data_IF_575483935053
#
_entry.id   IF_575483935053
#
_cell.length_a   1.000
_cell.length_b   1.000
_cell.length_c   1.000
_cell.angle_alpha   90.00
_cell.angle_beta   90.00
_cell.angle_gamma   90.00
#
_symmetry.space_group_name_H-M   'P 1'
#
loop_
_entity.id
_entity.type
_entity.pdbx_description
1 polymer ?
#
# COMPACT_ATOMS: atom_id res chain seq x y z
N UNK A 1 22.58 -26.71 -1.81
CA UNK A 1 22.63 -24.87 -2.51
C UNK A 1 22.10 -23.81 -2.27
N UNK A 2 23.14 -23.42 -3.12
CA UNK A 2 23.42 -22.01 -2.61
C UNK A 2 21.86 -21.36 -3.36
N UNK A 3 20.91 -20.63 -2.96
CA UNK A 3 19.83 -20.16 -3.49
C UNK A 3 20.25 -18.73 -4.19
N UNK A 4 20.61 -18.87 -5.37
CA UNK A 4 21.30 -18.26 -6.48
C UNK A 4 19.62 -17.18 -7.03
N UNK A 5 19.69 -16.07 -6.58
CA UNK A 5 18.23 -15.03 -7.24
C UNK A 5 18.48 -15.33 -8.48
N UNK A 6 17.17 -15.60 -8.86
CA UNK A 6 16.73 -15.21 -10.72
C UNK A 6 16.75 -13.43 -11.08
N UNK A 7 17.53 -13.73 -11.87
CA UNK A 7 17.93 -12.02 -12.42
C UNK A 7 16.38 -11.74 -13.38
N UNK A 8 15.93 -10.55 -12.87
CA UNK A 8 14.82 -10.07 -13.75
C UNK A 8 15.26 -9.05 -14.34
N UNK A 9 14.50 -9.00 -15.69
CA UNK A 9 14.78 -8.15 -16.71
C UNK A 9 13.59 -7.04 -16.61
N UNK A 10 13.69 -5.98 -16.78
CA UNK A 10 12.83 -4.80 -17.03
C UNK A 10 12.54 -4.65 -18.39
N UNK A 11 11.32 -4.10 -18.89
CA UNK A 11 10.73 -4.43 -20.32
C UNK A 11 12.30 -3.38 -21.23
N UNK A 12 12.74 -2.18 -20.32
CA UNK A 12 13.33 -1.34 -21.53
C UNK A 12 15.00 -2.22 -21.97
N UNK A 13 15.24 -3.16 -21.15
CA UNK A 13 16.57 -4.24 -21.08
C UNK A 13 15.75 -5.39 -21.79
N UNK A 14 15.12 -5.57 -22.18
CA UNK A 14 14.26 -6.96 -22.90
C UNK A 14 14.31 -5.99 -23.91
N UNK A 15 13.90 -4.88 -24.18
CA UNK A 15 13.62 -4.08 -25.35
C UNK A 15 15.25 -3.74 -26.49
N UNK A 16 16.19 -3.72 -25.55
CA UNK A 16 17.32 -3.51 -26.14
C UNK A 16 18.08 -4.79 -26.66
N UNK A 17 17.80 -5.68 -25.78
CA UNK A 17 18.49 -7.39 -25.99
C UNK A 17 17.71 -7.41 -27.10
N UNK A 18 16.25 -7.05 -27.96
CA UNK A 18 15.36 -7.44 -29.00
C UNK A 18 16.01 -6.60 -30.49
N UNK A 19 16.60 -5.61 -29.91
CA UNK A 19 17.26 -4.95 -30.97
C UNK A 19 18.42 -5.08 -31.45
N UNK A 20 19.46 -5.90 -30.60
CA UNK A 20 19.86 -6.14 -30.88
C UNK A 20 20.43 -7.46 -32.20
N UNK A 21 19.78 -8.20 -31.54
CA UNK A 21 19.04 -9.24 -32.19
C UNK A 21 18.60 -9.20 -33.70
N UNK A 22 17.71 -8.34 -33.61
CA UNK A 22 17.23 -7.48 -34.87
C UNK A 22 18.15 -7.08 -36.19
N UNK A 23 19.57 -6.12 -35.17
CA UNK A 23 20.77 -6.13 -35.82
C UNK A 23 21.74 -7.16 -36.44
N UNK A 24 21.40 -8.14 -36.01
CA UNK A 24 22.13 -9.65 -36.40
C UNK A 24 22.98 -10.12 -35.76
N UNK A 25 23.67 -9.41 -34.22
CA UNK A 25 23.88 -9.53 -33.29
C UNK A 25 24.03 -11.63 -32.75
N UNK A 26 25.02 -12.17 -32.80
CA UNK A 26 25.06 -13.18 -32.65
C UNK A 26 24.83 -13.60 -31.24
N UNK A 27 23.76 -14.64 -30.85
CA UNK A 27 23.01 -15.49 -29.84
C UNK A 27 24.24 -15.13 -28.70
N UNK A 28 25.20 -15.98 -29.34
CA UNK A 28 26.70 -16.40 -28.25
C UNK A 28 27.28 -15.30 -27.65
N UNK A 29 27.39 -13.95 -28.86
CA UNK A 29 28.05 -13.34 -28.30
C UNK A 29 27.66 -11.95 -27.03
N UNK A 30 25.88 -12.45 -27.56
CA UNK A 30 24.70 -11.37 -26.76
C UNK A 30 24.91 -12.28 -25.63
N UNK A 31 24.90 -13.21 -25.12
CA UNK A 31 24.73 -14.47 -24.00
C UNK A 31 25.98 -13.73 -22.97
N UNK A 32 27.21 -14.07 -23.81
CA UNK A 32 28.72 -13.86 -23.19
C UNK A 32 28.71 -12.42 -22.46
N UNK A 33 28.03 -10.96 -23.38
CA UNK A 33 28.27 -9.71 -22.98
C UNK A 33 27.17 -9.56 -21.93
N UNK A 34 26.16 -10.14 -21.67
CA UNK A 34 24.83 -9.94 -20.61
C UNK A 34 24.88 -11.20 -19.55
N UNK A 35 25.55 -11.87 -19.63
CA UNK A 35 26.29 -13.36 -18.81
C UNK A 35 24.78 -14.07 -18.79
N UNK A 36 24.01 -13.93 -19.41
CA UNK A 36 22.57 -14.77 -19.47
C UNK A 36 22.80 -15.81 -20.23
N UNK A 37 22.06 -17.15 -20.18
CA UNK A 37 21.88 -18.45 -21.05
C UNK A 37 21.26 -18.11 -21.77
N UNK A 38 22.05 -19.02 -23.45
CA UNK A 38 20.72 -19.24 -24.31
C UNK A 38 19.15 -19.54 -24.19
N UNK A 39 18.97 -19.60 -23.23
CA UNK A 39 17.79 -20.27 -22.56
C UNK A 39 16.85 -19.09 -22.06
N UNK A 40 17.44 -18.11 -21.52
CA UNK A 40 16.43 -16.86 -20.98
C UNK A 40 16.65 -15.76 -22.53
N UNK A 41 17.56 -15.64 -23.20
CA UNK A 41 17.70 -15.43 -24.45
C UNK A 41 16.68 -15.20 -24.95
N UNK A 42 16.37 -16.82 -25.65
CA UNK A 42 15.55 -17.40 -26.43
C UNK A 42 13.94 -17.25 -25.79
N UNK A 43 13.97 -17.39 -24.59
CA UNK A 43 12.33 -16.68 -24.06
C UNK A 43 11.97 -15.49 -24.61
N UNK A 44 13.07 -14.74 -24.25
CA UNK A 44 12.60 -12.96 -24.28
C UNK A 44 12.64 -13.33 -25.75
N UNK A 45 13.10 -13.61 -27.18
CA UNK A 45 13.31 -13.41 -28.37
C UNK A 45 11.46 -14.03 -28.54
N UNK A 46 11.10 -15.23 -28.04
CA UNK A 46 9.96 -15.18 -28.55
C UNK A 46 8.85 -14.57 -27.84
N UNK A 47 9.01 -14.14 -27.06
CA UNK A 47 7.86 -12.75 -26.91
C UNK A 47 8.13 -11.73 -27.30
N UNK A 48 8.95 -11.37 -28.17
CA UNK A 48 9.13 -10.13 -28.74
C UNK A 48 7.94 -9.03 -29.03
N UNK A 49 6.55 -9.71 -29.43
CA UNK A 49 5.72 -8.65 -30.26
C UNK A 49 5.41 -8.20 -29.20
N UNK A 50 4.84 -8.81 -28.09
CA UNK A 50 4.35 -8.07 -26.98
C UNK A 50 5.26 -7.79 -25.98
N UNK A 51 6.47 -7.99 -25.66
CA UNK A 51 7.66 -6.56 -25.39
C UNK A 51 7.24 -5.53 -26.47
N UNK A 52 7.70 -5.24 -27.57
CA UNK A 52 7.57 -3.88 -28.39
C UNK A 52 5.88 -3.74 -28.38
N UNK A 53 4.97 -4.00 -28.59
CA UNK A 53 3.72 -3.99 -28.85
C UNK A 53 3.11 -3.57 -27.46
N UNK A 54 3.52 -2.88 -26.27
CA UNK A 54 3.46 -2.40 -24.65
C UNK A 54 2.79 -3.29 -24.26
N UNK A 55 1.80 -4.64 -24.80
CA UNK A 55 0.76 -5.04 -24.19
C UNK A 55 1.35 -6.19 -23.32
N UNK A 56 2.92 -6.15 -22.79
CA UNK A 56 3.46 -6.55 -21.25
C UNK A 56 2.35 -6.02 -19.88
N UNK A 57 1.21 -6.58 -19.95
CA UNK A 57 0.56 -6.84 -18.64
C UNK A 57 1.01 -5.52 -18.08
N UNK A 58 0.40 -4.11 -17.75
CA UNK A 58 0.49 -3.21 -16.78
C UNK A 58 -0.58 -4.20 -15.91
N UNK A 59 0.28 -5.20 -14.64
CA UNK A 59 -0.53 -5.43 -13.12
C UNK A 59 -2.04 -6.31 -13.27
N UNK A 60 -2.73 -6.16 -14.77
CA UNK A 60 -3.61 -7.01 -15.11
C UNK A 60 -3.77 -8.13 -15.19
N UNK A 61 -3.00 -9.32 -13.87
CA UNK A 61 -2.82 -10.40 -14.00
C UNK A 61 -3.87 -11.35 -14.24
N UNK A 62 -3.97 -11.93 -15.44
CA UNK A 62 -5.27 -13.00 -15.81
C UNK A 62 -6.01 -14.01 -14.85
N UNK A 63 -6.77 -14.09 -14.80
CA UNK A 63 -7.38 -14.86 -13.38
C UNK A 63 -6.16 -16.01 -13.70
N UNK A 64 -6.22 -16.68 -14.18
CA UNK A 64 -5.55 -17.60 -14.31
C UNK A 64 -4.12 -17.19 -13.57
N UNK A 65 -3.10 -16.68 -14.14
CA UNK A 65 -2.05 -16.28 -13.25
C UNK A 65 -2.22 -15.75 -11.62
N UNK A 66 -3.55 -15.07 -11.07
CA UNK A 66 -4.16 -14.74 -10.10
C UNK A 66 -4.09 -16.54 -9.21
N UNK A 67 -4.81 -17.13 -9.77
CA UNK A 67 -5.17 -18.61 -9.24
C UNK A 67 -3.82 -19.20 -9.35
N UNK A 68 -2.79 -19.22 -9.82
CA UNK A 68 -1.19 -20.08 -9.58
C UNK A 68 -0.97 -19.47 -8.52
N UNK A 69 -0.91 -18.20 -8.72
CA UNK A 69 -0.13 -17.19 -7.33
C UNK A 69 -0.92 -18.38 -6.21
N UNK A 70 -2.48 -17.86 -5.72
CA UNK A 70 -2.76 -18.81 -4.91
C UNK A 70 -2.62 -20.07 -4.87
N UNK A 71 -2.62 -20.83 -5.50
CA UNK A 71 -2.51 -22.19 -5.19
C UNK A 71 -0.55 -22.31 -5.06
N UNK A 72 0.44 -22.02 -5.20
CA UNK A 72 1.67 -21.79 -4.86
C UNK A 72 1.52 -21.04 -3.84
N UNK A 73 0.76 -20.40 -3.07
CA UNK A 73 0.88 -20.03 -1.80
C UNK A 73 0.13 -21.12 -0.57
N UNK A 74 -0.57 -22.11 -1.46
CA UNK A 74 -1.09 -22.94 -0.42
C UNK A 74 -2.89 -23.23 -0.78
N UNK A 75 -3.28 -21.45 -1.06
CA UNK A 75 -4.39 -21.71 -1.10
C UNK A 75 -5.06 -22.68 -2.05
N UNK A 76 -5.21 -23.42 -1.63
CA UNK A 76 -5.62 -25.11 -2.73
C UNK A 76 -7.21 -24.55 -2.62
N UNK A 77 -7.96 -24.21 -2.82
CA UNK A 77 -9.79 -24.02 -3.22
C UNK A 77 -9.98 -25.07 -3.01
N UNK A 78 -11.05 -26.22 -2.32
CA UNK A 78 -11.97 -27.22 -2.42
C UNK A 78 -13.08 -26.78 -3.14
N UNK A 79 -13.04 -26.47 -4.38
CA UNK A 79 -14.14 -26.39 -5.13
C UNK A 79 -15.02 -27.02 -5.14
N UNK A 80 -16.01 -27.12 -4.39
CA UNK A 80 -17.46 -27.76 -4.45
C UNK A 80 -17.75 -26.24 -4.19
N UNK A 81 -18.92 -25.96 -4.58
CA UNK A 81 -20.47 -24.56 -4.59
C UNK A 81 -19.84 -23.83 -5.93
N UNK A 82 -20.55 -23.77 -7.21
CA UNK A 82 -21.51 -23.20 -7.67
C UNK A 82 -21.77 -21.63 -6.98
N UNK A 83 -20.24 -20.75 -7.14
CA UNK A 83 -20.24 -19.60 -7.28
C UNK A 83 -20.14 -19.15 -8.82
N UNK A 84 -21.03 -18.29 -9.39
CA UNK A 84 -21.66 -17.82 -10.28
C UNK A 84 -20.44 -16.90 -10.44
N UNK A 85 -19.64 -16.18 -11.87
CA UNK A 85 -18.85 -15.41 -11.50
C UNK A 85 -19.52 -14.10 -11.45
N UNK A 86 -19.83 -13.24 -10.80
CA UNK A 86 -20.62 -11.93 -11.30
C UNK A 86 -19.51 -11.10 -11.88
N UNK A 87 -19.78 -10.65 -13.05
CA UNK A 87 -19.05 -9.30 -13.28
C UNK A 87 -19.02 -8.16 -12.92
N UNK A 88 -17.64 -7.50 -13.06
CA UNK A 88 -16.72 -6.61 -11.69
C UNK A 88 -17.61 -5.53 -12.17
N UNK A 89 -19.00 -5.15 -12.49
CA UNK A 89 -19.29 -4.12 -12.64
C UNK A 89 -20.47 -3.57 -11.44
N UNK A 90 -21.14 -4.65 -10.67
CA UNK A 90 -21.57 -4.90 -9.84
C UNK A 90 -20.92 -5.25 -8.25
N UNK A 91 -19.92 -4.16 -7.94
CA UNK A 91 -19.77 -4.15 -5.98
C UNK A 91 -21.34 -4.61 -5.66
N UNK A 92 -21.04 -5.80 -5.14
CA UNK A 92 -22.12 -6.46 -3.78
C UNK A 92 -22.05 -5.37 -2.63
N UNK A 93 -23.57 -4.61 -2.91
CA UNK A 93 -23.77 -3.08 -2.10
C UNK A 93 -23.99 -4.00 -1.07
N UNK A 94 -23.64 -5.11 -0.68
CA UNK A 94 -23.82 -5.50 1.05
C UNK A 94 -22.86 -5.13 2.19
N UNK A 95 -22.37 -4.03 2.24
CA UNK A 95 -21.00 -3.15 3.12
C UNK A 95 -21.84 -2.54 3.77
N UNK A 96 -22.61 -1.72 3.23
CA UNK A 96 -23.69 -0.37 3.86
C UNK A 96 -25.02 -0.57 3.55
N UNK A 97 -26.02 -1.14 4.58
CA UNK A 97 -27.52 -0.81 4.95
C UNK A 97 -27.05 1.00 5.23
N UNK A 98 -27.85 1.24 4.59
CA UNK A 98 -28.38 3.32 4.58
C UNK A 98 -28.43 3.08 6.03
N UNK A 99 -28.42 2.72 6.66
CA UNK A 99 -29.27 2.83 8.19
C UNK A 99 -27.69 2.91 9.20
N UNK A 100 -26.64 2.55 8.47
CA UNK A 100 -25.62 2.12 9.41
C UNK A 100 -24.44 3.83 9.40
N UNK A 101 -25.08 4.31 7.73
CA UNK A 101 -23.98 5.56 7.52
C UNK A 101 -24.55 6.89 8.52
N UNK A 102 -26.29 7.04 8.71
CA UNK A 102 -26.80 8.09 9.34
C UNK A 102 -26.66 7.78 10.60
N UNK A 103 -26.06 6.67 11.35
CA UNK A 103 -25.79 6.89 12.79
C UNK A 103 -23.72 7.31 12.86
N UNK A 104 -23.27 8.07 11.82
CA UNK A 104 -22.35 8.44 11.76
C UNK A 104 -22.41 10.24 11.68
N UNK A 105 -23.54 10.41 11.04
CA UNK A 105 -23.47 11.94 11.18
C UNK A 105 -24.02 12.09 12.26
N UNK A 106 -25.02 11.82 12.78
CA UNK A 106 -25.71 12.08 14.16
C UNK A 106 -25.22 11.97 15.21
N UNK A 107 -23.70 11.31 15.18
CA UNK A 107 -22.58 11.51 15.99
C UNK A 107 -21.93 12.57 16.13
N UNK A 108 -21.93 12.93 14.93
CA UNK A 108 -21.02 14.67 14.89
C UNK A 108 -22.13 15.75 14.86
N UNK A 109 -23.45 15.71 14.69
CA UNK A 109 -24.35 16.41 15.10
C UNK A 109 -24.67 16.75 16.92
N UNK A 110 -24.36 15.32 17.40
CA UNK A 110 -24.70 15.54 18.59
C UNK A 110 -23.55 15.95 19.70
N UNK A 111 -22.52 16.47 18.91
CA UNK A 111 -21.57 16.87 19.97
C UNK A 111 -21.52 18.71 19.29
N UNK A 112 -22.09 19.52 19.72
CA UNK A 112 -22.82 20.43 19.79
C UNK A 112 -20.97 21.34 20.53
N UNK A 113 -20.04 21.46 20.17
CA UNK A 113 -18.89 21.84 20.82
C UNK A 113 -18.60 23.59 21.07
N UNK A 114 -19.99 24.03 20.12
CA UNK A 114 -19.47 25.24 19.90
C UNK A 114 -20.77 25.93 20.18
N UNK A 115 -20.85 26.36 21.70
CA UNK A 115 -21.95 27.46 21.79
C UNK A 115 -20.91 28.70 21.91
N UNK A 116 -21.26 29.52 20.74
CA UNK A 116 -20.97 30.86 21.08
C UNK A 116 -21.32 31.41 22.27
N UNK A 117 -19.42 31.81 22.89
CA UNK A 117 -20.01 32.40 24.58
C UNK A 117 -20.55 33.81 24.08
N UNK A 118 -21.86 34.01 24.77
CA UNK A 118 -22.37 35.25 25.15
C UNK A 118 -21.57 36.23 25.25
N UNK A 119 -21.75 37.27 24.82
CA UNK A 119 -20.69 38.68 25.16
C UNK A 119 -21.21 39.03 27.00
N UNK A 120 -22.33 38.87 27.51
CA UNK A 120 -22.59 38.80 28.51
C UNK A 120 -22.04 38.16 30.25
N UNK A 121 -22.08 36.51 28.87
CA UNK A 121 -21.12 35.52 29.82
C UNK A 121 -19.15 35.54 29.82
N UNK A 122 -18.67 36.53 28.57
CA UNK A 122 -17.64 37.15 28.21
C UNK A 122 -17.49 37.88 29.40
N UNK A 123 -17.95 39.40 29.66
CA UNK A 123 -17.98 40.07 30.49
C UNK A 123 -17.58 39.90 31.63
N UNK A 124 -18.75 38.85 32.37
CA UNK A 124 -18.76 38.06 33.41
C UNK A 124 -17.18 37.37 34.07
N UNK A 125 -16.72 36.65 33.08
CA UNK A 125 -15.23 35.91 33.23
C UNK A 125 -14.65 37.21 33.32
N UNK A 126 -14.33 38.25 32.55
CA UNK A 126 -13.37 39.22 32.98
C UNK A 126 -13.11 40.59 33.94
N UNK A 127 -15.12 40.44 34.34
CA UNK A 127 -15.05 41.06 35.88
C UNK A 127 -14.60 40.38 37.20
N UNK A 128 -15.06 38.91 36.77
CA UNK A 128 -14.48 38.06 38.33
C UNK A 128 -13.39 37.79 38.09
N UNK A 129 -11.77 37.75 36.92
CA UNK A 129 -10.60 37.75 36.74
C UNK A 129 -10.39 39.60 38.00
N UNK A 130 -11.02 40.00 37.94
CA UNK A 130 -10.45 41.26 38.61
C UNK A 130 -10.96 41.30 40.03
N UNK A 131 -11.34 40.41 40.68
CA UNK A 131 -11.69 40.15 41.98
C UNK A 131 -10.80 39.26 43.19
N UNK A 132 -9.65 38.69 42.36
CA UNK A 132 -9.08 37.20 42.27
C UNK A 132 -7.67 38.14 42.99
N UNK A 133 -7.51 39.26 43.09
CA UNK A 133 -6.01 39.71 44.09
C UNK A 133 -6.20 38.81 45.53
N UNK A 134 -5.23 37.96 45.79
CA UNK A 134 -5.02 37.18 46.99
C UNK A 134 -5.66 36.21 46.82
N UNK A 135 -4.94 35.03 46.30
CA UNK A 135 -4.63 33.52 47.15
C UNK A 135 -3.49 32.96 46.79
N UNK A 136 -2.74 32.67 47.36
CA UNK A 136 -1.43 31.54 46.76
C UNK A 136 -1.99 30.27 46.27
N UNK A 137 -1.00 30.18 45.43
CA UNK A 137 -0.27 28.24 45.42
C UNK A 137 -1.37 27.54 44.20
N UNK A 138 -0.06 26.87 43.61
CA UNK A 138 -0.43 25.37 42.53
C UNK A 138 0.52 25.41 41.47
N UNK A 139 1.90 25.77 41.96
CA UNK A 139 2.60 24.74 40.79
C UNK A 139 2.41 23.69 39.97
N UNK A 140 1.83 23.88 38.80
CA UNK A 140 1.88 22.29 37.68
C UNK A 140 2.75 22.11 36.99
N UNK A 141 3.43 21.69 37.63
CA UNK A 141 4.66 21.21 37.01
C UNK A 141 4.43 20.16 35.59
N UNK A 142 4.62 20.72 34.37
CA UNK A 142 4.47 20.24 33.04
C UNK A 142 5.28 18.81 32.95
N UNK A 143 4.81 17.90 33.21
CA UNK A 143 5.96 16.77 32.56
C UNK A 143 6.70 16.38 31.44
N UNK A 144 7.29 17.27 31.04
CA UNK A 144 7.82 17.15 29.51
C UNK A 144 8.04 15.63 29.49
N UNK A 145 6.88 14.20 28.54
CA UNK A 145 7.18 13.50 28.09
C UNK A 145 8.49 13.17 26.62
N UNK A 146 9.72 13.15 27.64
CA UNK A 146 10.33 12.65 26.52
C UNK A 146 10.68 11.35 26.01
N UNK A 147 10.19 11.17 24.78
CA UNK A 147 10.50 9.51 24.29
C UNK A 147 11.68 9.21 24.19
N UNK A 148 12.61 8.39 24.82
CA UNK A 148 13.52 8.13 24.82
C UNK A 148 13.59 6.89 23.60
N UNK A 149 13.98 6.92 22.26
CA UNK A 149 14.30 6.21 21.45
C UNK A 149 14.93 4.92 22.02
N UNK A 150 14.62 3.54 22.57
CA UNK A 150 15.80 2.07 22.74
C UNK A 150 16.63 2.27 21.63
N UNK A 151 17.68 2.41 22.48
CA UNK A 151 19.05 2.13 21.23
C UNK A 151 18.77 0.40 20.50
N UNK A 152 19.54 0.62 19.29
CA UNK A 152 19.15 -1.03 18.43
C UNK A 152 20.40 -2.25 19.49
N UNK A 153 21.00 -1.46 20.32
CA UNK A 153 21.80 -2.28 21.30
C UNK A 153 21.26 -2.82 22.03
N UNK A 154 20.23 -2.56 22.76
CA UNK A 154 19.43 -2.42 23.73
C UNK A 154 18.16 -3.77 23.47
N UNK A 155 18.56 -3.77 22.14
CA UNK A 155 16.76 -5.24 21.78
C UNK A 155 17.78 -6.34 21.42
N UNK A 156 18.72 -6.61 21.59
CA UNK A 156 19.61 -7.68 21.44
C UNK A 156 20.64 -8.19 22.36
N UNK A 157 19.72 -8.01 23.68
CA UNK A 157 20.01 -8.65 25.05
C UNK A 157 18.85 -9.21 25.67
N UNK A 158 18.92 -10.64 24.84
CA UNK A 158 17.56 -11.86 25.50
C UNK A 158 18.71 -13.11 25.04
#
# INVERSE_FOLDING_TARGET
>A
MSNKRRRCFTIAEKVKIIERLENGVSNKDLCQELGISQSTLSTIWKSKDQIKSGKHAVVVNSTTTIRNCFHHAGFKASVNDETEIVNENNLDTECFSEENIQSFVEVDDALLTNEEPNEEEIVKSILNEKNNDESEQGDEESEEIVFKVPSISEMYLY
#
